data_IF_855254622629
#
_entry.id   IF_855254622629
#
_cell.length_a   1.000
_cell.length_b   1.000
_cell.length_c   1.000
_cell.angle_alpha   90.00
_cell.angle_beta   90.00
_cell.angle_gamma   90.00
#
_symmetry.space_group_name_H-M   'P 1'
#
loop_
_entity.id
_entity.type
_entity.pdbx_description
1 polymer ?
#
# COMPACT_ATOMS: atom_id res chain seq x y z
N UNK A 1 20.22 32.06 25.84
CA UNK A 1 18.58 31.73 26.62
C UNK A 1 18.16 30.06 25.76
N UNK A 2 18.08 29.32 26.32
CA UNK A 2 17.91 28.24 25.83
C UNK A 2 16.53 28.34 25.73
N UNK A 3 15.80 28.30 24.41
CA UNK A 3 13.75 28.36 24.72
C UNK A 3 13.66 26.90 24.77
N UNK A 4 13.04 26.78 25.70
CA UNK A 4 12.21 25.88 26.96
C UNK A 4 10.99 25.82 25.34
N UNK A 5 11.21 24.73 24.60
CA UNK A 5 9.72 24.05 23.91
C UNK A 5 9.12 23.54 24.97
N UNK A 6 7.76 24.35 25.30
CA UNK A 6 6.99 23.98 26.20
C UNK A 6 6.58 22.60 25.64
N UNK A 7 6.47 21.30 26.13
CA UNK A 7 5.72 20.23 25.86
C UNK A 7 3.99 19.97 25.84
N UNK A 8 3.62 21.39 26.12
CA UNK A 8 2.21 21.55 26.42
C UNK A 8 1.27 21.96 24.80
N UNK A 9 2.04 21.94 23.75
CA UNK A 9 1.25 22.19 22.61
C UNK A 9 1.57 20.96 21.74
N UNK A 10 1.49 19.43 21.98
CA UNK A 10 1.27 18.06 22.62
C UNK A 10 -0.30 17.66 22.60
N UNK A 11 -0.82 18.64 22.73
CA UNK A 11 -2.39 18.40 23.37
C UNK A 11 -3.07 19.03 22.31
N UNK A 12 -2.96 19.86 21.49
CA UNK A 12 -3.58 20.03 20.01
C UNK A 12 -3.11 19.17 18.81
N UNK A 13 -2.52 18.20 19.00
CA UNK A 13 -2.36 17.55 17.94
C UNK A 13 -3.32 16.38 17.40
N UNK A 14 -4.28 17.39 16.65
CA UNK A 14 -4.69 16.01 15.93
C UNK A 14 -4.09 14.59 15.27
N UNK A 15 -4.02 13.14 16.21
CA UNK A 15 -3.49 12.44 16.22
C UNK A 15 -4.04 11.77 14.32
N UNK A 16 -5.64 11.51 14.85
CA UNK A 16 -6.41 11.20 13.49
C UNK A 16 -5.63 12.19 12.13
N UNK A 17 -5.77 12.85 12.15
CA UNK A 17 -4.91 13.88 10.71
C UNK A 17 -4.04 13.56 10.43
N UNK A 18 -2.57 13.27 11.54
CA UNK A 18 -1.24 12.63 11.52
C UNK A 18 -1.64 11.43 10.45
N UNK A 19 -2.40 10.67 11.45
CA UNK A 19 -2.41 8.92 10.73
C UNK A 19 -3.04 9.48 9.21
N UNK A 20 -4.13 10.65 9.32
CA UNK A 20 -4.50 10.63 7.51
C UNK A 20 -3.60 10.91 6.87
N UNK A 21 -2.53 11.58 7.06
CA UNK A 21 -1.73 12.77 6.42
C UNK A 21 -0.61 10.98 6.27
N UNK A 22 -0.12 10.36 6.78
CA UNK A 22 0.37 9.05 6.28
C UNK A 22 -0.17 8.01 5.55
N UNK A 23 -1.43 8.03 5.95
CA UNK A 23 -2.02 7.13 4.77
C UNK A 23 -1.89 7.79 3.78
N UNK A 24 -2.36 9.14 3.20
CA UNK A 24 -2.57 9.58 1.98
C UNK A 24 -1.13 9.80 1.45
N UNK A 25 -0.05 9.37 2.31
CA UNK A 25 1.55 9.29 1.60
C UNK A 25 1.91 8.00 0.98
N UNK A 26 1.15 7.30 1.90
CA UNK A 26 1.66 5.61 1.42
C UNK A 26 0.63 5.56 0.17
N UNK A 27 -0.55 5.86 0.00
CA UNK A 27 -1.10 5.41 -1.02
C UNK A 27 -0.52 6.52 -2.42
N UNK A 28 -0.01 7.82 -1.97
CA UNK A 28 0.69 8.61 -3.08
C UNK A 28 2.28 7.74 -3.36
N UNK A 29 3.05 6.90 -2.43
CA UNK A 29 4.03 6.33 -2.64
C UNK A 29 3.95 5.19 -3.15
N UNK A 30 3.15 4.50 -3.09
CA UNK A 30 2.58 3.19 -3.97
C UNK A 30 2.07 3.58 -5.53
N UNK A 31 1.67 4.51 -5.87
CA UNK A 31 1.09 5.32 -6.85
C UNK A 31 2.55 5.46 -8.30
N UNK A 32 3.49 5.71 -7.09
CA UNK A 32 4.89 6.25 -8.00
C UNK A 32 5.35 4.88 -7.79
N UNK A 33 4.93 3.95 -6.98
CA UNK A 33 6.28 2.60 -7.50
C UNK A 33 4.85 1.98 -8.59
N UNK A 34 3.60 1.32 -8.68
CA UNK A 34 2.86 1.58 -10.09
C UNK A 34 3.59 1.83 -11.10
N UNK A 35 4.00 3.48 -11.15
CA UNK A 35 4.54 4.15 -12.59
C UNK A 35 5.99 3.34 -12.87
N UNK A 36 6.79 3.38 -11.63
CA UNK A 36 7.92 2.41 -11.89
C UNK A 36 8.32 1.13 -12.60
N UNK A 37 7.04 0.27 -11.98
CA UNK A 37 7.35 -1.25 -12.23
C UNK A 37 6.32 -1.26 -13.87
N UNK A 38 5.49 -0.36 -13.99
CA UNK A 38 5.01 0.27 -15.49
C UNK A 38 6.07 0.36 -16.64
N UNK A 39 7.42 0.90 -16.30
CA UNK A 39 8.57 1.83 -16.82
C UNK A 39 9.27 0.88 -17.09
N UNK A 40 9.46 0.29 -16.24
CA UNK A 40 10.54 -1.77 -16.11
C UNK A 40 9.91 -2.40 -16.99
N UNK A 41 8.16 -2.60 -16.82
CA UNK A 41 7.79 -3.56 -17.88
C UNK A 41 7.62 -3.10 -19.19
N UNK A 42 7.68 -2.07 -19.56
CA UNK A 42 7.73 -1.25 -21.00
C UNK A 42 9.11 -1.63 -21.42
N UNK A 43 9.96 -1.23 -20.94
CA UNK A 43 11.85 -1.45 -21.23
C UNK A 43 12.09 -2.48 -21.54
N UNK A 44 10.79 -4.04 -20.59
CA UNK A 44 11.52 -5.15 -20.91
C UNK A 44 10.62 -6.07 -22.28
N UNK A 45 9.52 -5.03 -22.49
CA UNK A 45 8.48 -5.46 -23.59
C UNK A 45 8.96 -5.25 -24.78
N UNK A 46 10.18 -4.36 -25.80
CA UNK A 46 10.25 -3.88 -27.08
C UNK A 46 9.35 -3.18 -27.49
N UNK A 47 9.36 -1.83 -26.87
CA UNK A 47 8.27 -1.00 -27.75
C UNK A 47 7.01 -1.12 -27.58
N UNK A 48 6.48 -2.61 -27.07
CA UNK A 48 5.25 -2.25 -26.86
C UNK A 48 4.10 -1.71 -25.86
N UNK A 49 3.17 -0.86 -26.17
CA UNK A 49 2.81 0.23 -25.28
C UNK A 49 1.77 -0.80 -24.88
N UNK A 50 2.08 -0.79 -24.18
CA UNK A 50 1.03 -2.20 -22.52
C UNK A 50 -0.42 -1.53 -22.86
N UNK A 51 -0.63 -0.06 -22.71
CA UNK A 51 -2.06 0.59 -22.88
C UNK A 51 -1.84 0.59 -20.79
N UNK A 52 -3.03 1.45 -20.61
CA UNK A 52 -2.92 1.96 -19.50
C UNK A 52 -2.77 0.86 -18.07
N UNK A 53 -1.77 1.78 -17.17
CA UNK A 53 -0.95 0.63 -16.14
C UNK A 53 -2.10 0.13 -15.55
N UNK A 54 -1.45 -1.45 -15.64
CA UNK A 54 -2.69 -2.34 -15.03
C UNK A 54 -2.37 -2.41 -13.81
N UNK A 55 -1.20 -1.94 -13.50
CA UNK A 55 -0.83 -1.01 -11.83
C UNK A 55 -1.05 -0.19 -10.77
N UNK A 56 -1.97 0.61 -11.84
CA UNK A 56 -2.27 1.94 -11.54
C UNK A 56 -3.72 2.20 -11.91
N UNK A 57 -4.16 1.19 -12.61
CA UNK A 57 -5.81 1.10 -12.81
C UNK A 57 -6.43 0.35 -11.35
N UNK A 58 -5.55 -1.02 -11.01
CA UNK A 58 -5.46 -1.70 -9.95
C UNK A 58 -5.65 -0.91 -8.81
N UNK A 59 -4.55 -0.18 -8.88
CA UNK A 59 -4.32 0.80 -7.44
C UNK A 59 -5.38 1.75 -7.18
N UNK A 60 -5.99 2.78 -7.74
CA UNK A 60 -7.11 3.13 -7.63
C UNK A 60 -8.16 2.70 -7.92
N UNK A 61 -8.65 2.04 -8.50
CA UNK A 61 -10.22 1.10 -8.15
C UNK A 61 -9.88 -0.10 -6.56
N UNK A 62 -8.61 0.11 -6.14
CA UNK A 62 -8.72 -1.00 -5.07
C UNK A 62 -8.38 -0.01 -3.72
N UNK A 63 -7.34 -0.12 -3.59
CA UNK A 63 -6.51 0.80 -2.53
C UNK A 63 -6.87 2.28 -2.60
N UNK A 64 -7.15 2.67 -3.55
CA UNK A 64 -7.61 4.86 -3.88
C UNK A 64 -8.74 4.02 -3.37
N UNK A 65 -9.84 3.63 -3.32
CA UNK A 65 -10.99 3.36 -2.76
C UNK A 65 -11.00 2.97 -1.34
N UNK A 66 -10.53 2.21 -1.34
CA UNK A 66 -10.01 1.10 0.70
C UNK A 66 -9.80 2.76 1.11
N UNK A 67 -8.95 3.50 0.52
CA UNK A 67 -8.34 4.27 1.40
C UNK A 67 -9.81 5.65 1.57
N UNK A 68 -10.51 5.31 0.72
CA UNK A 68 -11.62 6.79 0.34
C UNK A 68 -12.63 6.59 1.58
N UNK A 69 -12.59 5.27 1.72
CA UNK A 69 -13.39 4.77 2.65
C UNK A 69 -13.42 4.99 3.69
N UNK A 70 -11.97 4.89 4.44
CA UNK A 70 -11.19 5.06 5.74
C UNK A 70 -11.48 6.21 5.97
N UNK A 71 -11.76 7.60 5.03
CA UNK A 71 -12.25 8.34 5.24
C UNK A 71 -13.53 9.18 5.35
N UNK A 72 -14.07 8.00 4.70
CA UNK A 72 -15.20 8.53 5.08
C UNK A 72 -15.77 7.96 6.60
N UNK A 73 -15.45 6.74 6.76
CA UNK A 73 -15.76 6.29 8.16
C UNK A 73 -15.06 7.26 8.98
N UNK A 74 -14.03 8.13 9.25
CA UNK A 74 -13.60 9.01 10.15
C UNK A 74 -14.49 10.62 9.90
N UNK A 75 -15.56 10.99 9.00
CA UNK A 75 -16.46 11.93 8.85
C UNK A 75 -17.50 11.32 9.59
N UNK A 76 -17.74 10.18 8.92
CA UNK A 76 -19.33 9.65 10.80
C UNK A 76 -19.27 8.93 11.38
N UNK A 77 -18.24 8.62 11.74
CA UNK A 77 -17.88 7.55 13.27
C UNK A 77 -18.46 8.17 14.30
N UNK A 78 -18.58 9.39 14.61
CA UNK A 78 -19.02 9.77 15.62
C UNK A 78 -20.47 10.09 16.21
N UNK A 79 -21.01 9.73 14.68
CA UNK A 79 -23.02 10.03 14.44
C UNK A 79 -23.54 8.27 14.05
N UNK A 80 -22.52 7.15 13.65
CA UNK A 80 -22.95 6.31 13.49
C UNK A 80 -23.30 5.55 14.86
N UNK A 81 -24.08 4.80 14.45
CA UNK A 81 -24.90 3.84 15.47
C UNK A 81 -23.68 2.29 15.74
N UNK A 82 -23.45 1.84 17.12
CA UNK A 82 -22.20 1.14 17.03
C UNK A 82 -22.45 -0.44 16.37
N UNK A 83 -23.87 -0.86 16.43
CA UNK A 83 -23.78 -2.07 15.40
C UNK A 83 -23.76 -1.67 13.31
N UNK A 84 -24.26 -0.73 13.26
CA UNK A 84 -23.51 -0.20 12.04
C UNK A 84 -21.72 -0.13 11.95
N UNK A 85 -21.19 0.70 12.62
CA UNK A 85 -19.75 0.67 13.11
C UNK A 85 -19.37 -0.28 12.65
N UNK A 86 -19.51 -1.43 13.93
CA UNK A 86 -19.20 -2.71 13.50
C UNK A 86 -19.22 -3.91 12.47
N UNK A 87 -20.39 -3.26 11.52
CA UNK A 87 -20.76 -4.13 10.46
C UNK A 87 -20.13 -3.93 9.19
N UNK A 88 -19.53 -1.97 9.45
CA UNK A 88 -18.51 -1.37 8.25
C UNK A 88 -17.13 -1.72 8.08
N UNK A 89 -16.63 -1.99 9.63
CA UNK A 89 -15.42 -2.30 9.78
C UNK A 89 -15.02 -3.96 9.68
N UNK A 90 -15.96 -4.97 9.74
CA UNK A 90 -15.92 -6.04 9.56
C UNK A 90 -16.05 -6.36 7.76
N UNK A 91 -17.00 -5.38 7.34
CA UNK A 91 -16.74 -5.02 5.91
C UNK A 91 -15.24 -4.94 5.01
N UNK A 92 -15.00 -3.62 6.05
CA UNK A 92 -13.81 -3.09 5.52
C UNK A 92 -12.45 -4.30 6.21
N UNK A 93 -12.38 -4.80 6.73
CA UNK A 93 -11.57 -5.85 7.14
C UNK A 93 -11.95 -7.08 6.14
N UNK A 94 -12.74 -7.77 5.37
CA UNK A 94 -13.13 -8.55 4.99
C UNK A 94 -12.33 -8.08 3.26
N UNK A 95 -11.92 -6.58 2.91
CA UNK A 95 -11.93 -6.21 1.79
C UNK A 95 -10.37 -6.01 1.48
N UNK A 96 -10.08 -5.65 2.82
CA UNK A 96 -8.59 -5.68 2.99
C UNK A 96 -7.99 -6.95 2.78
N UNK A 97 -8.83 -8.13 2.95
CA UNK A 97 -7.74 -9.52 2.80
C UNK A 97 -8.06 -9.60 1.23
N UNK A 98 -9.42 -9.45 0.66
CA UNK A 98 -9.20 -9.48 -0.70
C UNK A 98 -8.12 -8.62 -1.47
N UNK A 99 -7.92 -7.58 -0.96
CA UNK A 99 -6.66 -6.58 -1.51
C UNK A 99 -5.64 -6.72 -1.31
N UNK A 100 -5.44 -8.04 -0.09
CA UNK A 100 -4.17 -8.31 -0.21
C UNK A 100 -3.75 -9.00 -0.68
N UNK A 101 -4.68 -10.05 -0.81
CA UNK A 101 -4.39 -11.68 -2.03
C UNK A 101 -4.15 -11.35 -3.04
N UNK A 102 -5.10 -10.24 -3.67
CA UNK A 102 -5.12 -9.63 -5.16
C UNK A 102 -3.55 -9.53 -5.78
N UNK A 103 -2.99 -8.57 -4.65
CA UNK A 103 -1.61 -7.89 -4.62
C UNK A 103 -0.33 -9.26 -4.54
N UNK A 104 -0.51 -10.13 -3.54
CA UNK A 104 0.24 -11.08 -3.75
C UNK A 104 0.06 -11.74 -4.87
N UNK A 105 -0.94 -12.47 -5.51
CA UNK A 105 -1.55 -12.78 -6.79
C UNK A 105 -1.00 -11.94 -7.78
N UNK A 106 -1.22 -11.21 -8.00
CA UNK A 106 -0.11 -10.14 -9.35
C UNK A 106 0.91 -10.56 -9.02
N UNK A 107 1.53 -10.23 -7.83
CA UNK A 107 3.66 -9.91 -7.70
C UNK A 107 3.81 -11.88 -7.72
N UNK A 108 2.91 -12.66 -7.68
CA UNK A 108 3.61 -14.20 -7.93
C UNK A 108 3.88 -14.40 -9.19
N UNK A 109 2.68 -14.06 -10.22
CA UNK A 109 2.23 -14.01 -11.66
C UNK A 109 3.12 -13.44 -12.41
N UNK A 110 3.53 -11.73 -12.29
CA UNK A 110 3.96 -11.14 -12.77
C UNK A 110 5.94 -11.36 -12.42
N UNK A 111 5.97 -12.15 -11.28
CA UNK A 111 7.75 -12.45 -11.31
C UNK A 111 7.55 -13.76 -12.16
N UNK A 112 6.33 -14.74 -12.04
CA UNK A 112 6.93 -15.82 -12.93
C UNK A 112 6.96 -15.08 -14.83
N UNK A 113 5.96 -14.24 -14.79
CA UNK A 113 6.38 -14.12 -16.37
C UNK A 113 7.71 -13.49 -16.61
N UNK A 114 8.13 -12.84 -15.45
CA UNK A 114 9.15 -11.86 -15.73
C UNK A 114 10.36 -13.54 -16.17
N UNK A 115 10.12 -14.25 -15.17
CA UNK A 115 11.49 -14.97 -15.15
C UNK A 115 11.05 -15.91 -16.70
N UNK A 116 10.08 -15.89 -17.35
CA UNK A 116 9.95 -16.84 -18.26
C UNK A 116 10.00 -15.96 -19.32
N UNK A 117 10.27 -14.53 -19.48
CA UNK A 117 10.70 -13.41 -20.69
C UNK A 117 12.44 -13.87 -20.75
N UNK A 118 12.73 -13.61 -19.30
CA UNK A 118 14.30 -13.75 -19.13
C UNK A 118 15.16 -14.73 -19.46
N UNK A 119 14.59 -16.38 -19.23
CA UNK A 119 14.87 -17.32 -19.55
C UNK A 119 14.88 -17.73 -21.36
N UNK A 120 13.46 -17.17 -21.89
CA UNK A 120 13.88 -17.43 -23.68
C UNK A 120 14.80 -16.18 -24.07
N UNK A 121 15.13 -14.91 -23.51
CA UNK A 121 16.09 -14.22 -23.95
C UNK A 121 17.71 -14.66 -24.14
N UNK A 122 17.97 -15.41 -22.80
CA UNK A 122 19.47 -15.98 -22.59
C UNK A 122 19.25 -17.15 -23.43
N UNK A 123 18.18 -18.07 -23.71
CA UNK A 123 18.46 -19.49 -23.94
C UNK A 123 19.41 -19.61 -24.73
N UNK A 124 20.54 -20.32 -25.04
CA UNK A 124 21.34 -20.51 -25.79
C UNK A 124 22.45 -19.75 -25.38
N UNK A 125 22.60 -18.89 -24.62
CA UNK A 125 23.80 -17.95 -24.19
C UNK A 125 24.46 -18.13 -23.37
N UNK A 126 26.31 -18.33 -23.05
CA UNK A 126 26.99 -18.17 -22.22
C UNK A 126 26.23 -17.48 -20.85
N UNK A 127 26.34 -18.11 -19.68
CA UNK A 127 26.19 -17.23 -18.31
C UNK A 127 26.78 -17.19 -17.44
N UNK A 128 27.24 -16.04 -17.36
CA UNK A 128 28.56 -15.74 -16.24
C UNK A 128 27.75 -15.74 -15.03
N UNK A 129 29.17 -16.00 -14.05
CA UNK A 129 28.47 -16.12 -12.35
C UNK A 129 28.23 -14.63 -11.88
N UNK A 130 27.22 -14.55 -10.97
CA UNK A 130 26.46 -12.91 -11.02
C UNK A 130 27.68 -12.01 -10.18
N UNK A 131 29.02 -12.85 -10.09
CA UNK A 131 29.42 -11.84 -9.18
C UNK A 131 30.98 -11.10 -10.18
N UNK A 132 30.96 -12.05 -11.02
CA UNK A 132 32.39 -11.62 -11.87
C UNK A 132 31.72 -10.51 -13.27
N UNK A 133 32.30 -9.65 -13.17
CA UNK A 133 31.69 -8.72 -14.58
C UNK A 133 32.80 -9.74 -15.93
N UNK A 134 31.87 -9.93 -17.18
CA UNK A 134 31.88 -10.78 -18.42
C UNK A 134 32.84 -9.85 -19.17
N UNK A 135 33.87 -10.48 -19.57
CA UNK A 135 34.42 -9.54 -20.56
C UNK A 135 34.23 -9.53 -22.06
N UNK A 136 33.13 -10.50 -22.42
CA UNK A 136 32.38 -10.04 -23.91
C UNK A 136 30.92 -9.70 -23.91
N UNK A 137 30.43 -8.57 -24.77
CA UNK A 137 29.48 -8.34 -24.48
C UNK A 137 28.33 -9.21 -24.52
N UNK A 138 28.15 -10.03 -25.36
CA UNK A 138 26.75 -11.30 -25.01
C UNK A 138 26.61 -11.63 -23.60
N UNK A 139 27.94 -12.50 -22.91
CA UNK A 139 27.66 -12.05 -21.84
C UNK A 139 27.82 -10.75 -20.59
N UNK A 140 27.99 -10.02 -21.19
CA UNK A 140 27.38 -8.76 -20.25
C UNK A 140 25.67 -8.02 -20.93
N UNK A 141 25.21 -8.59 -21.71
CA UNK A 141 23.76 -8.65 -21.74
C UNK A 141 23.13 -9.73 -21.03
N UNK A 142 23.19 -10.70 -20.84
CA UNK A 142 22.77 -12.00 -20.23
C UNK A 142 22.90 -11.74 -18.87
N UNK A 143 23.86 -10.85 -18.30
CA UNK A 143 23.74 -9.97 -17.10
C UNK A 143 23.03 -9.70 -16.54
N UNK A 144 22.91 -8.72 -17.38
CA UNK A 144 22.52 -7.24 -17.49
C UNK A 144 20.39 -7.56 -16.98
N UNK A 145 20.25 -8.97 -18.56
CA UNK A 145 18.91 -9.35 -18.13
C UNK A 145 18.94 -9.97 -16.85
N UNK A 146 19.46 -10.41 -16.24
CA UNK A 146 19.54 -11.20 -14.83
C UNK A 146 19.86 -10.13 -13.83
N UNK A 147 20.20 -9.27 -13.70
CA UNK A 147 19.98 -7.85 -12.91
C UNK A 147 18.48 -7.31 -13.06
N UNK A 148 18.19 -6.79 -14.36
CA UNK A 148 16.52 -6.72 -14.47
C UNK A 148 15.81 -7.32 -13.93
N UNK A 149 15.93 -8.79 -13.77
CA UNK A 149 15.04 -9.31 -13.31
C UNK A 149 14.65 -9.91 -11.85
N UNK A 150 16.10 -9.45 -11.07
CA UNK A 150 16.14 -9.45 -10.08
C UNK A 150 15.47 -8.11 -9.35
N UNK A 151 15.99 -6.71 -9.54
CA UNK A 151 15.19 -5.66 -9.80
C UNK A 151 13.59 -5.58 -10.08
N UNK A 152 13.60 -6.20 -10.58
CA UNK A 152 11.76 -5.99 -11.02
C UNK A 152 10.96 -7.11 -10.20
N UNK A 153 11.28 -8.37 -9.88
CA UNK A 153 10.87 -9.38 -8.52
C UNK A 153 10.79 -8.39 -7.22
N UNK A 154 12.06 -7.34 -6.84
CA UNK A 154 12.52 -7.05 -5.84
C UNK A 154 11.14 -5.74 -5.81
N UNK A 155 11.12 -5.21 -7.04
CA UNK A 155 9.68 -3.95 -6.76
C UNK A 155 8.56 -4.51 -6.65
N UNK A 156 8.19 -5.77 -7.54
CA UNK A 156 7.24 -6.07 -7.46
C UNK A 156 6.35 -6.95 -5.71
N UNK A 157 7.90 -7.47 -5.35
CA UNK A 157 7.53 -7.50 -3.46
C UNK A 157 7.15 -6.40 -3.06
N UNK A 158 8.08 -5.41 -3.17
CA UNK A 158 8.13 -4.30 -2.36
C UNK A 158 6.73 -3.78 -2.55
N UNK A 159 6.02 -3.39 -3.48
CA UNK A 159 4.77 -3.41 -4.16
C UNK A 159 3.59 -3.79 -3.22
N UNK A 160 3.51 -5.31 -3.17
CA UNK A 160 2.26 -6.26 -2.39
C UNK A 160 2.55 -5.88 -1.18
N UNK A 161 3.92 -5.86 -0.54
CA UNK A 161 4.08 -5.45 1.07
C UNK A 161 3.53 -3.77 1.30
N UNK A 162 3.74 -3.30 0.57
CA UNK A 162 3.23 -1.92 0.75
C UNK A 162 1.81 -1.33 0.54
N UNK A 163 0.67 -2.06 -0.38
CA UNK A 163 0.13 -2.64 -0.33
C UNK A 163 -0.76 -2.86 1.13
N UNK A 164 -0.31 -4.03 1.54
CA UNK A 164 -0.73 -4.84 2.61
C UNK A 164 -0.76 -3.52 4.09
N UNK A 165 0.63 -2.91 4.00
CA UNK A 165 0.82 -1.89 5.00
C UNK A 165 0.16 -0.73 4.62
N UNK A 166 -0.44 -0.09 4.01
CA UNK A 166 -1.59 0.94 3.57
C UNK A 166 -2.57 -0.09 4.05
N UNK A 167 -3.23 -0.79 3.53
CA UNK A 167 -4.40 -1.21 4.03
C UNK A 167 -4.16 -1.78 5.80
N UNK A 168 -3.55 -2.05 6.19
CA UNK A 168 -3.13 -2.52 7.59
C UNK A 168 -3.36 -0.98 8.27
N UNK A 169 -2.84 -0.05 7.96
CA UNK A 169 -2.84 1.40 8.44
C UNK A 169 -4.04 1.82 8.33
N UNK A 170 -5.23 1.63 7.27
CA UNK A 170 -6.28 2.13 7.02
C UNK A 170 -6.92 1.54 7.98
N UNK A 171 -7.29 0.25 8.66
CA UNK A 171 -7.73 -0.36 9.59
C UNK A 171 -7.29 0.04 10.82
N UNK A 172 -6.16 0.25 11.40
CA UNK A 172 -5.71 0.56 12.39
C UNK A 172 -6.25 2.26 12.49
N UNK A 173 -6.31 3.53 11.63
CA UNK A 173 -7.31 4.51 11.60
C UNK A 173 -8.71 4.12 12.26
N UNK A 174 -9.40 3.34 11.39
CA UNK A 174 -11.02 2.73 11.56
C UNK A 174 -10.85 2.52 12.82
N UNK A 175 -10.21 1.28 12.79
CA UNK A 175 -10.38 0.71 14.88
C UNK A 175 -10.20 1.99 15.64
N UNK A 176 -9.79 2.70 15.86
CA UNK A 176 -9.10 4.20 16.49
C UNK A 176 -10.40 5.15 16.61
N UNK A 177 -10.66 5.32 15.42
CA UNK A 177 -11.86 5.80 15.54
C UNK A 177 -13.30 5.52 15.94
N UNK A 178 -13.61 4.66 15.69
CA UNK A 178 -14.41 3.55 15.93
C UNK A 178 -14.36 3.88 17.69
N UNK A 179 -13.36 3.52 18.41
CA UNK A 179 -12.44 3.48 19.78
C UNK A 179 -13.39 4.86 20.28
N UNK A 180 -12.77 5.48 20.06
CA UNK A 180 -13.15 7.43 20.09
C UNK A 180 -14.00 7.39 20.68
N UNK A 181 -15.02 7.00 19.33
CA UNK A 181 -16.43 7.27 18.75
C UNK A 181 -17.48 6.79 19.97
N UNK A 182 -17.10 5.63 20.71
CA UNK A 182 -17.24 5.06 21.42
C UNK A 182 -17.05 5.50 22.74
N UNK A 183 -16.02 5.76 23.51
CA UNK A 183 -15.97 6.50 24.78
C UNK A 183 -16.54 7.74 24.70
N UNK A 184 -16.56 8.38 23.39
CA UNK A 184 -17.83 10.07 23.93
C UNK A 184 -19.05 9.57 24.00
N UNK A 185 -19.65 7.89 23.14
CA UNK A 185 -21.12 7.96 23.36
C UNK A 185 -21.21 7.59 25.05
N UNK A 186 -20.74 6.66 25.95
CA UNK A 186 -20.42 6.29 26.84
C UNK A 186 -20.37 7.21 28.24
N UNK A 187 -19.17 8.59 28.17
CA UNK A 187 -19.29 9.50 28.42
C UNK A 187 -20.99 10.83 28.36
N UNK A 188 -21.30 10.82 27.41
CA UNK A 188 -22.93 11.21 26.97
C UNK A 188 -23.49 10.59 27.88
N UNK A 189 -23.83 9.06 27.82
CA UNK A 189 -24.96 8.48 28.63
C UNK A 189 -24.75 8.22 29.88
N UNK A 190 -23.44 8.38 30.31
CA UNK A 190 -23.07 8.76 31.92
C UNK A 190 -23.77 10.47 32.43
N UNK A 191 -23.26 11.41 31.44
CA UNK A 191 -23.41 12.58 31.99
C UNK A 191 -25.13 12.86 31.83
N UNK A 192 -25.87 12.30 31.53
CA UNK A 192 -27.40 12.19 30.78
C UNK A 192 -28.13 11.66 32.56
N UNK A 193 -27.15 10.75 32.89
CA UNK A 193 -28.08 9.92 34.32
C UNK A 193 -27.59 10.65 35.29
N UNK A 194 -26.30 11.14 35.15
CA UNK A 194 -26.55 12.18 36.18
C UNK A 194 -27.19 13.20 36.45
N UNK A 195 -27.62 13.92 35.16
CA UNK A 195 -28.64 15.38 35.41
C UNK A 195 -30.08 15.17 35.66
N UNK A 196 -30.32 13.96 35.74
CA UNK A 196 -31.74 13.41 35.89
C UNK A 196 -32.35 13.08 37.45
N UNK A 197 -31.22 13.51 38.33
CA UNK A 197 -31.44 12.97 39.85
C UNK A 197 -31.19 14.43 40.72
#
# INVERSE_FOLDING_TARGET
MARKTNITDIDNINLQQIRLSALNLQLRSLRFQAKALDSISAEHTAGINLGTSRYYDYLDRTVGVFVTRVKEFLRVADTMPADEACSWIASMAAWKTTIIGQAQEEETFQSSLAVARVKADIAGRPVSPLDDIPSDFTAQEVKAHSFCLTAEKAQLKTFSMQVAATCNLGMEIILTAASEAGKKRDAASTSKAVNAK
#
